data_IF_075476318339
#
_entry.id   IF_075476318339
#
_cell.length_a   1.000
_cell.length_b   1.000
_cell.length_c   1.000
_cell.angle_alpha   90.00
_cell.angle_beta   90.00
_cell.angle_gamma   90.00
#
_symmetry.space_group_name_H-M   'P 1'
#
loop_
_entity.id
_entity.type
_entity.pdbx_description
1 polymer ?
#
# COMPACT_ATOMS: atom_id res chain seq x y z
N UNK A 1 -4.72 -26.50 -23.08
CA UNK A 1 -3.70 -25.95 -22.53
C UNK A 1 -3.37 -24.50 -22.77
N UNK A 2 -3.32 -23.42 -21.66
CA UNK A 2 -3.84 -22.36 -22.02
C UNK A 2 -2.52 -21.87 -22.20
N UNK A 3 -2.17 -21.28 -23.66
CA UNK A 3 -1.02 -21.00 -24.45
C UNK A 3 -0.23 -20.10 -23.91
N UNK A 4 -0.46 -18.77 -23.09
CA UNK A 4 0.22 -18.25 -21.99
C UNK A 4 0.86 -19.01 -21.10
N UNK A 5 0.69 -19.74 -20.20
CA UNK A 5 1.01 -20.65 -19.80
C UNK A 5 2.53 -21.47 -20.12
N UNK A 6 2.17 -22.27 -21.13
CA UNK A 6 3.23 -22.36 -21.90
C UNK A 6 4.58 -21.54 -21.95
N UNK A 7 4.01 -20.76 -22.63
CA UNK A 7 5.18 -19.74 -23.41
C UNK A 7 5.65 -19.11 -22.18
N UNK A 8 5.01 -19.09 -20.74
CA UNK A 8 6.06 -18.38 -19.47
C UNK A 8 6.57 -19.52 -19.15
N UNK A 9 6.54 -20.92 -19.15
CA UNK A 9 7.13 -22.20 -18.94
C UNK A 9 8.37 -22.28 -19.51
N UNK A 10 7.89 -21.75 -20.96
CA UNK A 10 9.31 -21.97 -21.91
C UNK A 10 10.83 -20.84 -21.47
N UNK A 11 9.50 -19.73 -21.17
CA UNK A 11 10.32 -18.48 -20.48
C UNK A 11 11.20 -18.62 -19.63
N UNK A 12 10.34 -19.59 -18.12
CA UNK A 12 11.32 -20.23 -17.23
C UNK A 12 12.78 -20.82 -17.56
N UNK A 13 12.27 -21.80 -18.28
CA UNK A 13 12.74 -23.11 -18.62
C UNK A 13 14.63 -22.18 -19.22
N UNK A 14 14.17 -21.55 -20.53
CA UNK A 14 15.02 -20.70 -21.47
C UNK A 14 16.41 -19.81 -20.29
N UNK A 15 15.72 -19.35 -19.20
CA UNK A 15 16.68 -18.14 -18.18
C UNK A 15 17.12 -19.53 -17.63
N UNK A 16 16.38 -20.34 -16.85
CA UNK A 16 17.26 -21.38 -15.98
C UNK A 16 18.74 -22.20 -16.99
N UNK A 17 18.44 -22.37 -18.11
CA UNK A 17 19.27 -23.29 -19.17
C UNK A 17 20.20 -22.33 -19.62
N UNK A 18 20.46 -21.15 -19.77
CA UNK A 18 21.15 -20.14 -19.79
C UNK A 18 21.95 -19.73 -18.55
N UNK A 19 21.37 -19.67 -17.04
CA UNK A 19 22.15 -18.75 -15.93
C UNK A 19 22.48 -20.50 -15.15
N UNK A 20 22.51 -21.72 -15.65
CA UNK A 20 22.83 -22.89 -15.07
C UNK A 20 22.02 -23.09 -14.07
N UNK A 21 20.85 -22.62 -13.80
CA UNK A 21 20.10 -23.03 -12.74
C UNK A 21 18.68 -24.08 -12.83
N UNK A 22 19.15 -25.01 -11.54
CA UNK A 22 18.56 -26.19 -11.73
C UNK A 22 17.39 -25.70 -10.60
N UNK A 23 16.00 -26.23 -11.44
CA UNK A 23 15.20 -26.08 -10.61
C UNK A 23 14.33 -27.91 -10.24
N UNK A 24 14.05 -27.76 -9.00
CA UNK A 24 13.37 -29.23 -7.97
C UNK A 24 12.11 -28.78 -7.94
N UNK A 25 11.14 -29.40 -8.74
CA UNK A 25 9.74 -29.17 -8.52
C UNK A 25 9.57 -30.19 -7.49
N UNK A 26 9.19 -29.97 -6.13
CA UNK A 26 8.30 -31.12 -5.55
C UNK A 26 6.92 -30.90 -5.39
N UNK A 27 6.00 -31.72 -5.50
CA UNK A 27 4.22 -31.96 -4.96
C UNK A 27 4.50 -32.11 -4.13
N UNK A 28 3.43 -31.20 -3.19
CA UNK A 28 3.00 -31.66 -2.11
C UNK A 28 1.73 -31.52 -1.88
N UNK A 29 1.27 -32.74 -1.03
CA UNK A 29 -0.08 -33.34 -0.78
C UNK A 29 -0.91 -31.65 -0.07
N UNK A 30 -1.94 -31.58 -0.55
CA UNK A 30 -3.02 -30.75 -0.33
C UNK A 30 -3.16 -30.81 1.84
N UNK A 31 -3.12 -32.16 2.15
CA UNK A 31 -3.51 -31.68 3.78
C UNK A 31 -2.30 -31.51 4.18
N UNK A 32 -1.27 -31.31 3.36
CA UNK A 32 0.21 -30.99 4.19
C UNK A 32 0.78 -29.81 3.47
N UNK A 33 -0.14 -28.76 3.28
CA UNK A 33 0.05 -27.52 2.04
C UNK A 33 -0.74 -26.76 2.91
N UNK A 34 -1.42 -27.08 4.05
CA UNK A 34 -2.96 -25.65 4.51
C UNK A 34 -2.30 -24.32 5.01
N UNK A 35 -0.90 -24.50 5.40
CA UNK A 35 -0.31 -23.42 5.94
C UNK A 35 -0.64 -22.51 4.12
N UNK A 36 0.10 -22.69 3.52
CA UNK A 36 0.22 -21.96 2.37
C UNK A 36 -1.53 -21.56 1.49
N UNK A 37 -1.96 -22.84 1.69
CA UNK A 37 -3.44 -22.71 1.11
C UNK A 37 -4.39 -21.89 2.13
N UNK A 38 -4.17 -21.82 3.43
CA UNK A 38 -4.56 -20.72 4.41
C UNK A 38 -4.04 -19.08 3.98
N UNK A 39 -2.49 -19.00 3.90
CA UNK A 39 -2.27 -17.82 3.87
C UNK A 39 -2.87 -17.18 2.19
N UNK A 40 -2.63 -18.03 1.28
CA UNK A 40 -2.97 -17.52 -0.32
C UNK A 40 -4.48 -17.36 0.04
N UNK A 41 -5.27 -17.90 0.68
CA UNK A 41 -6.96 -17.27 1.17
C UNK A 41 -6.84 -16.25 1.86
N UNK A 42 -6.06 -15.60 2.84
CA UNK A 42 -6.70 -14.87 3.19
C UNK A 42 -6.58 -12.90 2.49
N UNK A 43 -7.74 -12.94 2.01
CA UNK A 43 -8.06 -11.83 1.16
C UNK A 43 -8.04 -10.38 2.41
N UNK A 44 -6.86 -9.39 2.06
CA UNK A 44 -7.21 -8.18 2.91
C UNK A 44 -7.98 -7.25 2.21
N UNK A 45 -9.14 -7.62 3.17
CA UNK A 45 -10.84 -6.61 2.73
C UNK A 45 -10.17 -5.12 2.77
N UNK A 46 -9.33 -4.86 3.50
CA UNK A 46 -8.92 -3.73 3.87
C UNK A 46 -7.87 -2.62 3.29
N UNK A 47 -7.56 -3.47 1.78
CA UNK A 47 -6.89 -3.19 0.97
C UNK A 47 -7.35 -2.62 -0.32
N UNK A 48 -7.85 -0.94 0.26
CA UNK A 48 -8.61 -0.38 -0.98
C UNK A 48 -7.36 0.77 -1.14
N UNK A 49 -7.44 0.91 -2.51
CA UNK A 49 -6.77 2.08 -3.32
C UNK A 49 -7.45 2.59 -4.42
N UNK A 50 -6.79 3.91 -4.53
CA UNK A 50 -7.18 4.97 -5.67
C UNK A 50 -6.52 3.99 -6.92
N UNK A 51 -7.49 4.90 -8.43
CA UNK A 51 -6.84 4.56 -9.64
C UNK A 51 -5.70 5.10 -9.81
N UNK A 52 -4.48 4.71 -10.71
CA UNK A 52 -3.12 5.46 -11.25
C UNK A 52 -3.73 7.42 -11.65
N UNK A 53 -4.75 7.30 -12.64
CA UNK A 53 -5.08 8.24 -13.09
C UNK A 53 -5.50 9.53 -11.81
N UNK A 54 -6.79 8.62 -10.82
CA UNK A 54 -6.62 9.49 -9.71
C UNK A 54 -5.64 10.09 -8.97
N UNK A 55 -4.33 9.24 -9.00
CA UNK A 55 -3.35 9.36 -7.73
C UNK A 55 -2.29 10.34 -8.46
N UNK A 56 -2.20 9.91 -10.06
CA UNK A 56 -1.57 10.86 -10.82
C UNK A 56 -2.09 12.65 -10.81
N UNK A 57 -3.53 12.90 -11.07
CA UNK A 57 -4.22 13.85 -10.75
C UNK A 57 -3.60 14.78 -9.50
N UNK A 58 -4.23 13.98 -7.87
CA UNK A 58 -3.33 14.37 -7.04
C UNK A 58 -2.07 15.17 -7.01
N UNK A 59 -1.41 14.04 -7.33
CA UNK A 59 0.32 14.11 -7.56
C UNK A 59 0.84 15.45 -8.61
N UNK A 60 0.06 15.71 -9.51
CA UNK A 60 0.30 17.29 -10.23
C UNK A 60 -0.28 18.47 -9.13
N UNK A 61 -1.46 18.62 -8.21
CA UNK A 61 -1.59 19.34 -7.76
C UNK A 61 -0.51 19.81 -6.27
N UNK A 62 -0.42 18.38 -5.30
CA UNK A 62 0.21 18.22 -4.19
C UNK A 62 1.65 17.93 -4.20
N UNK A 63 1.56 16.97 -5.05
CA UNK A 63 3.31 16.41 -5.40
C UNK A 63 4.47 17.27 -5.38
N UNK A 64 5.61 16.39 -6.09
CA UNK A 64 5.86 14.90 -6.14
C UNK A 64 5.46 14.52 -4.62
N UNK A 65 4.51 13.28 -4.42
CA UNK A 65 4.56 12.45 -3.47
C UNK A 65 6.47 11.38 -3.65
N UNK A 66 6.55 11.38 -2.73
CA UNK A 66 8.18 10.64 -2.27
C UNK A 66 8.01 9.17 -2.33
N UNK A 67 6.95 8.97 -1.28
CA UNK A 67 6.62 7.39 -0.28
C UNK A 67 5.27 7.15 -0.01
N UNK A 68 5.12 5.94 -0.67
CA UNK A 68 3.45 5.41 -0.21
C UNK A 68 3.36 4.81 1.07
N UNK A 69 2.84 5.03 1.82
CA UNK A 69 2.98 5.13 3.57
C UNK A 69 1.69 3.43 3.30
N UNK A 70 0.86 3.25 2.56
CA UNK A 70 0.01 2.22 2.92
C UNK A 70 -0.53 1.82 1.72
N UNK A 71 0.45 0.92 1.40
CA UNK A 71 0.41 -0.24 -0.12
C UNK A 71 1.00 -1.78 0.07
N UNK A 72 0.50 -2.24 -0.81
CA UNK A 72 1.07 -3.67 -1.33
C UNK A 72 1.60 -3.61 -2.29
N UNK A 73 2.29 -4.29 -2.77
CA UNK A 73 2.76 -4.81 -3.91
C UNK A 73 2.19 -4.60 -5.29
N UNK A 74 0.68 -5.09 -4.92
CA UNK A 74 -0.38 -4.96 -5.65
C UNK A 74 -0.58 -3.55 -6.10
N UNK A 75 -1.13 -2.54 -5.06
CA UNK A 75 -1.70 -1.16 -5.15
C UNK A 75 -0.70 0.00 -5.25
N UNK A 76 1.05 -0.57 -5.02
CA UNK A 76 1.80 0.87 -5.07
C UNK A 76 1.47 2.10 -5.94
N UNK A 77 1.84 3.04 -5.28
CA UNK A 77 1.60 4.37 -6.48
C UNK A 77 3.06 4.86 -6.77
N UNK A 78 4.35 4.78 -5.88
CA UNK A 78 5.39 5.24 -5.58
C UNK A 78 6.44 3.94 -5.44
N UNK A 79 7.53 4.33 -6.03
CA UNK A 79 8.93 3.21 -6.30
C UNK A 79 8.87 3.08 -4.75
N UNK A 80 9.07 3.59 -3.43
CA UNK A 80 9.48 3.69 -2.58
C UNK A 80 8.05 3.43 -1.54
N UNK A 81 7.51 2.79 -1.03
CA UNK A 81 6.57 2.46 0.11
C UNK A 81 6.63 1.35 1.15
N UNK A 82 5.96 1.43 2.25
CA UNK A 82 5.54 0.67 3.56
C UNK A 82 4.67 0.06 3.43
N UNK A 83 4.79 -1.50 3.73
CA UNK A 83 3.53 -2.17 3.26
C UNK A 83 3.23 -2.86 5.06
N UNK A 84 2.08 -3.60 5.22
CA UNK A 84 1.92 -4.19 6.44
C UNK A 84 2.26 -5.44 7.00
N UNK A 85 2.75 -5.74 6.03
CA UNK A 85 3.48 -7.31 5.66
C UNK A 85 4.84 -7.17 5.21
N UNK A 86 5.79 -8.00 5.85
CA UNK A 86 7.23 -8.29 4.50
C UNK A 86 7.27 -8.68 3.05
N UNK A 87 7.27 -7.70 2.52
CA UNK A 87 7.93 -7.97 0.87
C UNK A 87 9.37 -7.65 0.43
N UNK A 88 9.38 -7.95 -0.64
CA UNK A 88 11.18 -7.67 -0.78
C UNK A 88 11.01 -6.38 -1.37
N UNK A 89 9.90 -5.56 -1.90
CA UNK A 89 10.27 -4.40 -2.89
C UNK A 89 10.06 -3.35 -1.78
N UNK A 90 9.07 -3.73 -0.35
CA UNK A 90 8.64 -2.31 0.54
C UNK A 90 10.18 -2.05 0.98
N UNK A 91 10.10 -0.61 1.46
CA UNK A 91 11.27 -0.02 2.17
C UNK A 91 11.15 -0.51 3.86
N UNK A 92 9.84 -0.65 4.12
CA UNK A 92 9.51 -0.89 5.45
C UNK A 92 8.00 -1.71 5.93
N UNK A 93 8.30 -2.38 7.03
CA UNK A 93 7.29 -3.19 7.91
C UNK A 93 6.61 -1.98 8.60
N UNK A 94 4.80 -1.93 8.33
CA UNK A 94 4.43 -0.92 9.36
C UNK A 94 4.62 0.67 9.03
N UNK A 95 4.48 0.98 8.64
CA UNK A 95 4.50 2.74 8.26
C UNK A 95 4.50 3.61 9.95
N UNK A 96 4.00 3.40 10.28
CA UNK A 96 4.02 4.20 11.91
C UNK A 96 5.88 3.90 12.33
N UNK A 97 6.20 2.89 12.48
CA UNK A 97 7.62 2.49 12.96
C UNK A 97 8.36 3.39 12.16
N UNK A 98 8.26 4.14 11.10
CA UNK A 98 9.28 5.47 10.27
C UNK A 98 8.98 6.79 10.62
N UNK A 99 9.93 7.77 10.69
CA UNK A 99 9.40 8.79 10.78
C UNK A 99 9.08 9.80 9.25
N UNK A 100 8.17 10.44 9.25
CA UNK A 100 7.37 10.85 8.15
C UNK A 100 7.66 12.44 7.83
N UNK A 101 8.66 13.16 8.60
CA UNK A 101 9.08 14.52 8.74
C UNK A 101 9.79 15.06 7.01
N UNK A 102 10.06 14.45 7.05
CA UNK A 102 11.29 14.48 5.90
C UNK A 102 11.19 14.37 4.17
N UNK A 103 9.29 13.60 4.31
CA UNK A 103 8.97 13.09 3.14
C UNK A 103 6.97 14.17 2.62
N UNK A 104 6.96 13.72 1.34
CA UNK A 104 5.80 14.11 0.66
C UNK A 104 5.00 12.72 0.90
N UNK A 105 3.97 12.86 2.10
CA UNK A 105 3.40 11.02 2.13
C UNK A 105 2.34 11.13 1.60
N UNK A 106 1.98 9.87 0.64
CA UNK A 106 1.03 9.54 -0.04
C UNK A 106 0.31 8.21 1.28
N UNK A 107 -0.63 9.13 1.22
CA UNK A 107 -1.40 8.23 2.53
C UNK A 107 -2.82 7.74 2.56
N UNK A 108 -3.25 6.99 1.90
CA UNK A 108 -4.50 6.07 1.95
C UNK A 108 -4.78 4.54 2.90
N UNK A 109 -4.87 4.99 3.93
CA UNK A 109 -4.92 4.20 4.86
C UNK A 109 -5.93 3.19 4.74
N UNK A 110 -5.97 1.75 5.68
CA UNK A 110 -7.51 1.41 5.79
C UNK A 110 -8.11 2.28 6.89
N UNK A 111 -9.49 2.55 6.78
CA UNK A 111 -10.54 3.58 7.10
C UNK A 111 -10.15 3.48 8.91
N UNK A 112 -10.23 2.34 9.49
CA UNK A 112 -10.26 2.16 11.30
C UNK A 112 -8.79 2.96 11.42
N UNK A 113 -7.46 3.23 10.37
CA UNK A 113 -6.44 3.65 10.50
C UNK A 113 -6.04 5.10 10.78
N UNK A 114 -6.61 5.89 10.55
CA UNK A 114 -7.42 6.93 9.75
C UNK A 114 -6.96 8.06 10.61
N UNK A 115 -7.84 8.16 12.05
CA UNK A 115 -7.36 8.37 13.09
C UNK A 115 -5.70 8.87 13.97
N UNK A 116 -4.75 7.34 13.51
CA UNK A 116 -4.02 7.20 13.74
C UNK A 116 -2.75 7.97 13.07
N UNK A 117 -3.01 7.71 11.53
CA UNK A 117 -2.51 8.70 10.33
C UNK A 117 -2.44 10.17 10.77
N UNK A 118 -3.55 10.78 11.43
CA UNK A 118 -3.47 12.08 11.37
C UNK A 118 -2.63 12.29 12.68
N UNK A 119 -2.61 11.67 13.95
CA UNK A 119 -1.97 11.69 14.56
C UNK A 119 -0.53 11.72 14.50
N UNK A 120 -0.24 10.84 13.70
CA UNK A 120 1.31 10.35 13.51
C UNK A 120 2.06 11.30 12.61
N UNK A 121 1.15 12.06 11.86
CA UNK A 121 1.63 13.17 11.27
C UNK A 121 1.58 14.66 11.84
N UNK A 122 0.87 14.72 12.66
CA UNK A 122 1.27 15.85 13.59
C UNK A 122 2.30 15.83 14.49
N UNK A 123 2.46 14.30 14.91
CA UNK A 123 3.81 13.72 15.94
C UNK A 123 4.87 13.92 15.20
N UNK A 124 5.15 13.78 13.68
CA UNK A 124 6.73 13.36 13.23
C UNK A 124 6.94 14.93 12.83
N UNK A 125 5.55 15.83 12.62
CA UNK A 125 5.65 17.47 12.16
C UNK A 125 5.32 16.59 10.55
N UNK A 126 5.24 16.17 10.07
CA UNK A 126 5.02 15.56 8.73
C UNK A 126 4.16 15.93 7.55
N UNK A 127 4.18 16.27 6.37
CA UNK A 127 3.27 17.18 5.10
C UNK A 127 3.16 15.39 4.69
N UNK A 128 1.74 15.72 4.02
CA UNK A 128 1.43 14.69 2.63
C UNK A 128 -0.14 14.63 2.67
N UNK A 129 -0.84 14.15 1.70
CA UNK A 129 -2.11 13.95 1.21
C UNK A 129 -2.82 13.15 1.45
N UNK A 130 -3.75 13.07 2.38
CA UNK A 130 -4.47 11.84 2.76
C UNK A 130 -5.71 11.89 2.05
N UNK A 131 -5.93 10.79 1.60
CA UNK A 131 -7.42 10.41 1.49
C UNK A 131 -8.17 9.28 2.37
N UNK A 132 -9.69 10.09 2.62
CA UNK A 132 -10.61 9.33 3.17
C UNK A 132 -11.76 9.41 2.95
N UNK A 133 -12.87 8.68 2.28
CA UNK A 133 -14.11 8.73 2.34
C UNK A 133 -15.11 9.99 3.34
N UNK A 134 -15.89 11.05 2.58
CA UNK A 134 -16.88 11.39 3.48
C UNK A 134 -17.39 11.16 4.41
N UNK A 135 -17.25 10.57 5.59
CA UNK A 135 -17.99 10.29 6.34
C UNK A 135 -18.17 10.79 7.73
N UNK A 136 -19.36 11.73 7.94
CA UNK A 136 -19.12 12.96 8.82
C UNK A 136 -19.60 11.89 10.34
N UNK A 137 -20.31 10.94 10.54
CA UNK A 137 -19.78 9.90 11.62
C UNK A 137 -18.84 9.56 12.13
N UNK A 138 -17.55 9.53 11.26
CA UNK A 138 -16.71 8.51 11.67
C UNK A 138 -16.08 9.57 12.87
N UNK A 139 -15.21 8.46 13.55
CA UNK A 139 -14.45 8.77 14.77
C UNK A 139 -12.66 9.66 14.18
N UNK A 140 -12.84 9.80 13.24
CA UNK A 140 -11.89 10.90 12.44
C UNK A 140 -12.33 11.90 12.45
N UNK A 141 -13.43 12.14 11.51
CA UNK A 141 -14.17 13.14 10.93
C UNK A 141 -13.74 14.56 12.07
N UNK A 142 -13.88 14.41 13.34
CA UNK A 142 -13.40 16.34 13.97
C UNK A 142 -12.36 16.40 14.06
N UNK A 143 -10.89 14.93 13.59
CA UNK A 143 -9.87 15.61 13.70
C UNK A 143 -9.53 16.35 11.89
N UNK A 144 -9.87 16.38 11.28
CA UNK A 144 -10.33 17.03 9.67
C UNK A 144 -11.30 18.48 9.62
N UNK A 145 -12.45 18.60 9.96
CA UNK A 145 -12.97 19.13 10.16
C UNK A 145 -13.85 19.57 11.61
N UNK A 146 -13.77 20.76 12.28
CA UNK A 146 -13.98 21.81 13.01
C UNK A 146 -15.77 21.56 12.77
N UNK A 147 -16.50 21.94 14.22
CA UNK A 147 -17.83 22.71 13.62
C UNK A 147 -17.71 23.34 13.35
N UNK A 148 -19.14 23.35 12.35
CA UNK A 148 -19.20 24.22 11.16
C UNK A 148 -18.60 23.67 9.79
N UNK A 149 -17.90 22.70 9.53
CA UNK A 149 -17.10 22.12 8.33
C UNK A 149 -16.15 22.91 7.73
N UNK A 150 -15.64 23.81 8.58
CA UNK A 150 -14.41 24.17 8.23
C UNK A 150 -12.88 23.55 8.56
N UNK A 151 -12.20 23.23 7.81
CA UNK A 151 -10.80 22.28 7.80
C UNK A 151 -10.29 22.38 9.66
N UNK A 152 -9.42 21.68 10.01
CA UNK A 152 -9.09 21.60 11.23
C UNK A 152 -7.34 22.63 10.83
N UNK A 153 -6.89 23.53 11.83
CA UNK A 153 -5.65 24.70 11.49
C UNK A 153 -4.33 24.04 10.69
N UNK A 154 -4.08 22.12 10.50
CA UNK A 154 -3.42 21.17 9.78
C UNK A 154 -4.25 20.94 8.70
N UNK A 155 -4.67 21.10 7.94
CA UNK A 155 -5.57 20.66 7.04
C UNK A 155 -5.78 21.80 5.92
N UNK A 156 -4.70 21.64 5.04
CA UNK A 156 -5.33 22.74 3.82
C UNK A 156 -6.20 22.24 2.49
N UNK A 157 -6.78 22.81 1.88
CA UNK A 157 -7.87 22.59 1.10
C UNK A 157 -7.52 23.91 -0.25
N UNK A 158 -6.75 23.21 -1.14
CA UNK A 158 -6.58 24.57 -2.40
C UNK A 158 -7.42 24.94 -3.20
#
# INVERSE_FOLDING_TARGET
MKFELQNLANSIFSVCSQQGISIHVQWIPRSENTLADYVSKMVDHEDWGVSSDFFNFIDEMWGPHTIDRFASHLNVKLPRYNSLFWNATAEAIDAFTQDWSQENNWLVPPIYLVLRVIKHVIACKASGTLIVPKWTSAVFWPYIFKKDMIYQDYVVDV
#
